data_IF_845453078939
#
_entry.id   IF_845453078939
#
_cell.length_a   1.000
_cell.length_b   1.000
_cell.length_c   1.000
_cell.angle_alpha   90.00
_cell.angle_beta   90.00
_cell.angle_gamma   90.00
#
_symmetry.space_group_name_H-M   'P 1'
#
loop_
_entity.id
_entity.type
_entity.pdbx_description
1 polymer ?
#
# COMPACT_ATOMS: atom_id res chain seq x y z
N UNK A 1 -6.08 27.61 -8.59
CA UNK A 1 -7.07 26.76 -8.83
C UNK A 1 -8.35 27.77 -8.40
N UNK A 2 -9.01 27.07 -9.83
CA UNK A 2 -10.20 27.80 -9.43
C UNK A 2 -11.31 26.39 -9.73
N UNK A 3 -12.32 26.20 -8.36
CA UNK A 3 -13.02 25.07 -8.15
C UNK A 3 -14.23 25.42 -9.32
N UNK A 4 -14.46 24.61 -9.41
CA UNK A 4 -16.43 24.58 -10.26
C UNK A 4 -16.94 25.38 -9.67
N UNK A 5 -18.18 26.52 -9.97
CA UNK A 5 -18.75 26.99 -9.38
C UNK A 5 -19.60 26.62 -8.07
N UNK A 6 -19.66 25.36 -8.52
CA UNK A 6 -20.68 24.65 -7.48
C UNK A 6 -19.72 23.95 -6.31
N UNK A 7 -18.31 24.24 -6.24
CA UNK A 7 -17.43 23.79 -5.25
C UNK A 7 -16.98 22.23 -5.33
N UNK A 8 -16.89 21.27 -4.71
CA UNK A 8 -16.83 19.81 -5.03
C UNK A 8 -17.53 18.67 -4.28
N UNK A 9 -18.82 19.63 -4.13
CA UNK A 9 -19.77 18.96 -3.37
C UNK A 9 -19.52 17.89 -1.65
N UNK A 10 -19.78 17.19 -1.45
CA UNK A 10 -19.85 16.56 0.02
C UNK A 10 -19.50 15.20 -0.55
N UNK A 11 -18.87 14.96 -1.79
CA UNK A 11 -18.72 13.75 -2.33
C UNK A 11 -17.53 13.36 -2.90
N UNK A 12 -16.63 14.19 -2.97
CA UNK A 12 -14.94 14.12 -3.28
C UNK A 12 -14.49 14.57 -2.35
N UNK A 13 -13.05 14.22 -2.24
CA UNK A 13 -12.10 14.80 -1.22
C UNK A 13 -11.03 15.18 -2.26
N UNK A 14 -10.67 16.52 -1.65
CA UNK A 14 -9.08 16.98 -2.36
C UNK A 14 -7.87 16.57 -1.28
N UNK A 15 -7.35 15.92 -2.19
CA UNK A 15 -5.85 15.53 -1.22
C UNK A 15 -4.27 15.96 -1.93
N UNK A 16 -3.52 16.21 -1.31
CA UNK A 16 -2.43 16.75 -1.69
C UNK A 16 -1.90 15.78 -2.65
N UNK A 17 -0.89 16.28 -3.76
CA UNK A 17 -0.35 15.24 -4.85
C UNK A 17 0.89 15.08 -4.01
N UNK A 18 1.22 13.92 -3.86
CA UNK A 18 2.55 13.85 -3.53
C UNK A 18 3.16 12.84 -4.98
N UNK A 19 4.51 14.37 -5.21
CA UNK A 19 5.52 13.71 -6.16
C UNK A 19 6.61 12.86 -5.70
N UNK A 20 6.90 12.12 -7.06
CA UNK A 20 7.73 11.48 -6.79
C UNK A 20 7.29 10.31 -7.86
N UNK A 21 8.62 9.46 -9.07
CA UNK A 21 7.76 8.41 -9.46
C UNK A 21 8.12 7.19 -8.57
N UNK A 22 8.39 6.69 -7.51
CA UNK A 22 8.15 5.98 -6.54
C UNK A 22 6.85 5.55 -6.15
N UNK A 23 6.19 4.51 -5.74
CA UNK A 23 5.38 4.23 -4.87
C UNK A 23 5.51 2.34 -4.37
N UNK A 24 5.07 2.35 -2.74
CA UNK A 24 5.37 1.48 -2.80
C UNK A 24 3.73 0.82 -1.74
N UNK A 25 3.32 -0.59 -1.89
CA UNK A 25 2.85 -1.35 -1.38
C UNK A 25 3.21 -2.69 -0.54
N UNK A 26 2.53 -2.52 0.37
CA UNK A 26 3.00 -3.34 2.11
C UNK A 26 1.54 -4.29 1.76
N UNK A 27 1.55 -5.71 1.37
CA UNK A 27 0.87 -6.22 1.98
C UNK A 27 1.08 -7.26 3.35
N UNK A 28 0.27 -6.99 4.21
CA UNK A 28 0.48 -7.48 5.77
C UNK A 28 -0.42 -8.78 5.86
N UNK A 29 -0.18 -9.36 7.08
CA UNK A 29 -0.87 -10.86 7.23
C UNK A 29 -0.51 -10.28 8.69
N UNK A 30 -1.79 -10.46 9.61
CA UNK A 30 -2.47 -9.92 10.86
C UNK A 30 -3.36 -10.58 11.56
N UNK A 31 -3.07 -11.16 12.29
CA UNK A 31 -4.07 -11.22 13.28
C UNK A 31 -3.82 -10.78 14.79
N UNK A 32 -5.37 -10.52 15.63
CA UNK A 32 -5.24 -9.62 16.58
C UNK A 32 -4.75 -8.62 16.61
N UNK A 33 -4.66 -7.73 15.33
CA UNK A 33 -3.93 -6.12 15.24
C UNK A 33 -2.09 -6.40 15.37
N UNK A 34 -1.70 -7.78 15.65
CA UNK A 34 -0.31 -8.31 15.47
C UNK A 34 -0.43 -8.37 13.84
N UNK A 35 1.09 -7.70 13.72
CA UNK A 35 1.84 -8.03 12.22
C UNK A 35 2.53 -9.47 12.28
N UNK A 36 2.10 -10.53 11.58
CA UNK A 36 2.38 -11.79 11.38
C UNK A 36 3.73 -12.06 10.44
N UNK A 37 3.46 -11.32 9.43
CA UNK A 37 4.12 -11.56 8.03
C UNK A 37 3.76 -10.51 7.11
N UNK A 38 4.71 -10.00 6.21
CA UNK A 38 4.70 -9.27 5.33
C UNK A 38 5.45 -9.07 3.91
N UNK A 39 4.95 -8.40 3.22
CA UNK A 39 5.62 -8.74 1.76
C UNK A 39 5.38 -7.19 0.89
N UNK A 40 6.65 -6.45 0.64
CA UNK A 40 6.94 -4.69 0.48
C UNK A 40 7.06 -4.84 -0.82
N UNK A 41 6.18 -4.09 -2.07
CA UNK A 41 6.61 -4.01 -3.73
C UNK A 41 7.07 -2.23 -3.54
N UNK A 42 7.79 -2.08 -4.27
CA UNK A 42 8.19 -0.99 -4.59
C UNK A 42 7.92 -0.64 -6.35
N UNK A 43 6.93 0.36 -7.07
CA UNK A 43 7.34 0.44 -8.13
C UNK A 43 7.62 1.86 -8.21
N UNK A 44 8.08 1.90 -9.55
CA UNK A 44 8.61 2.68 -10.57
C UNK A 44 7.71 3.30 -11.45
N UNK A 45 7.24 4.40 -12.12
CA UNK A 45 6.12 4.70 -12.77
C UNK A 45 7.30 5.77 -13.88
N UNK A 46 7.02 5.73 -14.96
CA UNK A 46 7.32 6.99 -16.13
C UNK A 46 6.99 8.44 -15.68
N UNK A 47 6.34 8.98 -14.76
CA UNK A 47 6.26 10.31 -14.26
C UNK A 47 6.09 10.19 -12.41
N UNK A 48 6.26 11.38 -12.17
CA UNK A 48 6.65 12.08 -10.60
C UNK A 48 4.64 12.26 -10.17
N UNK A 49 4.08 11.85 -11.22
CA UNK A 49 2.25 12.85 -11.33
C UNK A 49 1.64 11.53 -11.40
N UNK A 50 1.31 10.38 -10.32
CA UNK A 50 0.54 9.57 -10.57
C UNK A 50 -0.74 10.02 -11.36
N UNK A 51 -1.46 9.46 -12.89
CA UNK A 51 -2.58 9.30 -13.38
C UNK A 51 -2.78 8.93 -14.09
N UNK A 52 -3.69 7.98 -13.64
CA UNK A 52 -4.09 6.63 -14.69
C UNK A 52 -4.88 7.09 -15.31
N UNK A 53 -5.08 6.36 -16.53
CA UNK A 53 -3.80 5.74 -17.44
C UNK A 53 -2.75 6.21 -17.98
N UNK A 54 -2.90 7.62 -18.16
CA UNK A 54 -1.47 8.54 -18.30
C UNK A 54 0.07 8.05 -18.18
N UNK A 55 0.21 7.00 -17.12
CA UNK A 55 1.16 6.84 -16.43
C UNK A 55 1.62 5.11 -16.81
N UNK A 56 2.59 5.11 -16.89
CA UNK A 56 2.97 3.76 -17.28
C UNK A 56 4.05 2.93 -16.24
N UNK A 57 3.84 1.63 -16.01
CA UNK A 57 4.74 1.24 -15.03
C UNK A 57 6.05 0.88 -15.80
N UNK A 58 7.38 1.22 -14.73
CA UNK A 58 8.49 1.47 -15.31
C UNK A 58 9.67 0.13 -14.90
N UNK A 59 8.95 -0.29 -13.81
CA UNK A 59 10.44 -1.00 -12.92
C UNK A 59 9.13 -1.65 -11.62
N UNK A 60 9.83 -2.72 -11.01
CA UNK A 60 9.04 -3.14 -9.84
C UNK A 60 9.95 -4.42 -9.26
N UNK A 61 10.27 -3.95 -8.07
CA UNK A 61 10.82 -5.22 -7.41
C UNK A 61 10.65 -5.05 -5.51
N UNK A 62 10.73 -6.09 -5.13
CA UNK A 62 10.42 -6.89 -3.74
C UNK A 62 11.55 -5.69 -3.21
N UNK A 63 10.68 -4.90 -2.13
CA UNK A 63 11.73 -3.86 -1.11
C UNK A 63 11.42 -4.39 0.72
N UNK A 64 12.63 -4.20 1.09
CA UNK A 64 12.34 -4.41 2.90
C UNK A 64 11.55 -3.24 2.75
N UNK A 65 10.35 -3.33 4.14
CA UNK A 65 9.86 -2.44 4.65
C UNK A 65 10.43 -2.23 5.92
N UNK A 66 10.96 -0.65 6.56
CA UNK A 66 11.42 -0.17 7.85
C UNK A 66 10.32 -0.28 8.89
N UNK A 67 10.98 -1.16 10.10
CA UNK A 67 10.19 -0.87 11.27
C UNK A 67 9.71 -0.07 11.50
N UNK A 68 9.93 1.07 11.35
CA UNK A 68 8.92 2.78 11.63
C UNK A 68 7.66 2.98 10.68
N UNK A 69 7.80 1.71 9.40
CA UNK A 69 6.68 1.97 8.89
C UNK A 69 5.61 1.20 9.21
N UNK A 70 6.34 -0.32 10.11
CA UNK A 70 5.71 -1.01 10.35
C UNK A 70 4.78 -0.45 11.43
N UNK A 71 5.28 0.04 12.41
CA UNK A 71 4.99 0.38 13.59
C UNK A 71 3.66 1.48 13.47
N UNK A 72 4.04 2.20 11.96
CA UNK A 72 3.09 3.22 11.55
C UNK A 72 1.35 1.98 11.12
N UNK A 73 1.90 1.67 10.30
CA UNK A 73 0.26 0.43 10.05
C UNK A 73 -0.14 -0.14 10.97
N UNK A 74 0.67 -0.46 12.44
CA UNK A 74 0.18 -1.17 13.47
C UNK A 74 -1.04 -0.11 14.23
N UNK A 75 -1.01 1.09 13.79
CA UNK A 75 -2.01 1.69 14.54
C UNK A 75 -3.31 1.96 13.77
N UNK A 76 -3.08 1.40 12.79
CA UNK A 76 -4.58 1.25 11.98
C UNK A 76 -5.24 -0.11 12.10
N UNK A 77 -4.52 -1.02 12.65
CA UNK A 77 -4.88 -2.42 12.78
C UNK A 77 -5.76 -3.09 13.85
N UNK A 78 -6.31 -1.81 14.59
CA UNK A 78 -6.44 -2.27 15.86
C UNK A 78 -8.15 -3.21 15.87
N UNK A 79 -7.80 -4.32 16.39
CA UNK A 79 -9.04 -5.19 16.33
C UNK A 79 -9.38 -5.96 14.80
N UNK A 80 -8.10 -5.90 13.56
CA UNK A 80 -8.25 -6.27 12.81
C UNK A 80 -7.52 -8.12 12.72
N UNK A 81 -8.11 -8.44 11.78
CA UNK A 81 -7.60 -10.02 11.63
C UNK A 81 -7.84 -10.52 10.11
N UNK A 82 -6.32 -10.78 9.52
CA UNK A 82 -6.39 -11.36 7.98
C UNK A 82 -5.68 -10.41 7.22
N UNK A 83 -5.91 -10.67 5.74
CA UNK A 83 -5.13 -9.82 5.29
C UNK A 83 -5.45 -8.25 4.97
N UNK A 84 -4.16 -7.34 4.96
CA UNK A 84 -4.42 -6.01 5.07
C UNK A 84 -3.01 -5.40 3.96
N UNK A 85 -3.13 -4.35 2.82
CA UNK A 85 -2.37 -3.98 1.99
C UNK A 85 -2.99 -2.28 2.31
N UNK A 86 -1.28 -1.74 2.47
CA UNK A 86 -0.84 -0.54 2.39
C UNK A 86 -0.38 -0.04 1.07
N UNK A 87 -1.00 1.28 0.34
CA UNK A 87 -0.45 1.86 -0.93
C UNK A 87 0.11 3.17 0.11
N UNK A 88 1.32 4.04 -0.39
CA UNK A 88 2.03 4.96 0.09
C UNK A 88 3.29 5.44 -0.95
N UNK A 89 3.41 6.84 -0.97
CA UNK A 89 4.67 7.39 -1.11
C UNK A 89 5.25 7.50 -0.16
N UNK A 90 6.83 8.01 0.01
CA UNK A 90 7.67 8.47 1.13
C UNK A 90 7.58 9.83 0.62
N UNK A 91 8.05 11.08 1.60
CA UNK A 91 8.63 12.67 1.05
C UNK A 91 10.04 12.54 0.77
N UNK A 92 10.59 13.61 0.70
CA UNK A 92 11.92 13.49 0.87
C UNK A 92 12.58 13.58 2.23
N UNK A 93 12.14 13.59 3.36
CA UNK A 93 12.38 13.63 4.49
C UNK A 93 12.02 11.90 4.85
N UNK A 94 11.78 11.14 4.19
CA UNK A 94 11.49 9.83 4.70
C UNK A 94 10.02 8.82 5.01
N UNK A 95 9.64 10.60 5.40
CA UNK A 95 7.80 10.27 6.03
C UNK A 95 6.77 9.47 5.12
N UNK A 96 6.16 8.67 5.73
CA UNK A 96 5.29 7.66 4.93
C UNK A 96 3.93 8.76 4.91
N UNK A 97 3.42 8.70 3.30
CA UNK A 97 2.43 8.99 2.93
C UNK A 97 1.49 7.85 2.61
N UNK A 98 0.22 7.61 3.27
CA UNK A 98 -0.66 6.11 3.01
C UNK A 98 -1.73 7.20 2.31
N UNK A 99 -2.13 6.83 1.23
CA UNK A 99 -2.79 7.31 0.51
C UNK A 99 -4.11 6.11 -0.11
N UNK A 100 -3.93 4.97 0.24
CA UNK A 100 -4.83 3.40 -0.19
C UNK A 100 -4.91 2.62 1.20
N UNK A 101 -5.89 1.80 1.59
CA UNK A 101 -5.98 0.70 2.92
C UNK A 101 -6.73 -0.19 2.15
N UNK A 102 -6.19 -1.88 2.19
CA UNK A 102 -7.35 -2.49 1.32
C UNK A 102 -7.22 -3.62 2.34
N UNK A 103 -8.60 -3.80 3.09
CA UNK A 103 -8.19 -5.14 4.26
C UNK A 103 -8.99 -6.20 3.52
N UNK A 104 -8.42 -6.54 2.37
CA UNK A 104 -8.23 -7.56 1.13
C UNK A 104 -6.71 -8.12 0.71
N UNK A 105 -7.11 -9.74 0.04
CA UNK A 105 -5.88 -9.82 -0.81
C UNK A 105 -6.04 -8.53 -2.05
N UNK A 106 -4.77 -7.82 -2.22
CA UNK A 106 -4.82 -6.61 -3.40
C UNK A 106 -4.00 -7.91 -4.51
N UNK A 107 -3.58 -6.82 -6.00
CA UNK A 107 -3.36 -7.12 -6.55
C UNK A 107 -1.98 -7.34 -6.41
N UNK A 108 -1.01 -6.79 -5.84
CA UNK A 108 0.27 -6.95 -5.54
C UNK A 108 0.58 -8.71 -5.21
N UNK A 109 -0.37 -8.89 -3.62
CA UNK A 109 -0.01 -9.93 -3.43
C UNK A 109 -0.37 -11.17 -4.70
N UNK A 110 -1.57 -11.11 -5.16
CA UNK A 110 -1.77 -11.75 -6.46
C UNK A 110 -1.20 -11.99 -7.91
N UNK A 111 -0.31 -11.06 -7.76
CA UNK A 111 0.24 -11.06 -9.70
C UNK A 111 1.56 -10.54 -9.41
N UNK A 112 2.15 -9.19 -8.38
CA UNK A 112 3.51 -8.52 -8.77
C UNK A 112 4.50 -9.65 -7.40
N UNK A 113 3.81 -9.91 -6.20
CA UNK A 113 4.93 -10.37 -5.40
C UNK A 113 5.16 -11.89 -5.98
N UNK A 114 6.32 -12.38 -5.93
CA UNK A 114 6.98 -13.63 -6.43
C UNK A 114 6.26 -14.90 -5.93
N UNK A 115 5.62 -15.68 -6.64
CA UNK A 115 4.53 -16.57 -5.94
C UNK A 115 5.11 -17.64 -5.32
N UNK A 116 6.64 -17.95 -5.07
CA UNK A 116 6.92 -18.74 -3.41
C UNK A 116 6.44 -17.42 -1.91
N UNK A 117 6.90 -16.05 -2.33
CA UNK A 117 6.39 -15.84 -1.35
C UNK A 117 5.18 -15.15 -0.84
N UNK A 118 4.31 -15.33 -2.09
CA UNK A 118 2.97 -15.11 -1.77
C UNK A 118 2.43 -16.26 -1.25
N UNK A 119 2.70 -17.49 -1.72
CA UNK A 119 2.49 -18.90 -0.79
C UNK A 119 2.78 -19.12 0.16
N UNK A 120 4.27 -18.95 0.42
CA UNK A 120 4.89 -18.70 2.44
C UNK A 120 3.45 -17.93 3.29
N UNK A 121 3.33 -16.56 2.56
CA UNK A 121 2.17 -15.33 3.06
C UNK A 121 0.90 -16.71 3.50
N UNK A 122 0.09 -16.89 2.25
CA UNK A 122 -0.91 -17.67 2.82
C UNK A 122 -1.23 -18.95 3.00
N UNK A 123 -0.14 -19.72 3.42
CA UNK A 123 -0.03 -21.20 4.00
C UNK A 123 0.57 -20.51 5.23
N UNK A 124 1.17 -19.61 6.09
CA UNK A 124 0.80 -19.04 7.08
C UNK A 124 -0.55 -18.11 7.57
N UNK A 125 -1.35 -17.93 6.88
CA UNK A 125 -3.09 -17.51 6.77
C UNK A 125 -3.66 -19.18 7.44
N UNK A 126 -3.67 -19.78 6.31
CA UNK A 126 -3.97 -20.89 6.57
C UNK A 126 -3.55 -22.01 7.96
N UNK A 127 -2.35 -21.53 8.12
CA UNK A 127 -2.21 -22.49 9.26
C UNK A 127 -2.70 -21.76 10.75
N UNK A 128 -3.22 -20.31 10.62
CA UNK A 128 -3.87 -19.44 11.26
C UNK A 128 -5.02 -19.72 12.23
N UNK A 129 -5.81 -19.71 10.42
CA UNK A 129 -7.58 -19.57 10.00
C UNK A 129 -8.20 -20.83 10.06
N UNK A 130 -7.60 -21.79 9.98
CA UNK A 130 -7.84 -23.52 9.64
C UNK A 130 -8.49 -24.63 11.21
#
# INVERSE_FOLDING_TARGET
MRLAPEGLEDHWLLQEMIRGDLEYSTTLLVHQAEILDWAGIKYRYSMEAYVWPHVRLVEQELCSVPVEHLNIFRKFLKGFSGICNFNFKLREDGSICIFEVNPRVGGDLSFDIPKPRARALLEKMDAIFS
#
